data_IF_482191283897
#
_entry.id   IF_482191283897
#
_cell.length_a   1.000
_cell.length_b   1.000
_cell.length_c   1.000
_cell.angle_alpha   90.00
_cell.angle_beta   90.00
_cell.angle_gamma   90.00
#
_symmetry.space_group_name_H-M   'P 1'
#
loop_
_entity.id
_entity.type
_entity.pdbx_description
1 polymer ?
#
# COMPACT_ATOMS: atom_id res chain seq x y z
N UNK A 1 -17.68 -16.35 8.46
CA UNK A 1 -17.00 -15.79 7.55
C UNK A 1 -15.90 -15.12 8.24
N UNK A 2 -14.36 -16.22 7.30
CA UNK A 2 -12.87 -16.05 8.18
C UNK A 2 -12.58 -14.60 7.86
N UNK A 3 -12.55 -13.88 8.98
CA UNK A 3 -12.58 -12.22 8.91
C UNK A 3 -10.58 -12.50 8.88
N UNK A 4 -9.99 -12.57 7.86
CA UNK A 4 -8.63 -12.44 7.91
C UNK A 4 -8.47 -10.83 7.79
N UNK A 5 -7.37 -10.29 8.43
CA UNK A 5 -6.78 -8.82 9.15
C UNK A 5 -5.60 -9.14 7.86
N UNK A 6 -6.08 -7.90 6.94
CA UNK A 6 -4.82 -7.41 6.19
C UNK A 6 -3.31 -7.52 6.88
N UNK A 7 -3.36 -7.00 7.75
CA UNK A 7 -2.27 -7.03 8.91
C UNK A 7 -1.38 -8.25 9.22
N UNK A 8 -2.52 -9.10 9.26
CA UNK A 8 -2.16 -10.38 9.31
C UNK A 8 -1.60 -11.34 8.82
N UNK A 9 -1.44 -11.01 6.99
CA UNK A 9 -0.99 -11.51 5.95
C UNK A 9 0.29 -11.44 5.47
N UNK A 10 1.21 -12.45 4.80
CA UNK A 10 2.25 -11.86 4.76
C UNK A 10 2.35 -12.17 3.29
N UNK A 11 2.90 -10.80 2.84
CA UNK A 11 3.56 -10.85 1.13
C UNK A 11 4.44 -11.93 1.22
N UNK A 12 4.11 -12.70 -0.80
CA UNK A 12 4.97 -13.26 -0.92
C UNK A 12 5.31 -12.93 -2.15
N UNK A 13 6.56 -13.11 -2.73
CA UNK A 13 7.46 -12.18 -3.74
C UNK A 13 6.31 -12.01 -5.00
N UNK A 14 5.72 -11.42 -5.67
CA UNK A 14 4.91 -11.14 -6.85
C UNK A 14 5.96 -11.66 -8.39
N UNK A 15 5.02 -13.03 -8.83
CA UNK A 15 5.74 -13.47 -9.42
C UNK A 15 4.77 -12.98 -11.48
N UNK A 16 4.96 -13.39 -12.29
CA UNK A 16 4.23 -12.71 -13.14
C UNK A 16 2.53 -13.45 -13.64
N UNK A 17 2.60 -14.83 -12.81
CA UNK A 17 1.29 -15.79 -12.55
C UNK A 17 0.81 -15.41 -11.34
N UNK A 18 1.38 -14.28 -10.33
CA UNK A 18 0.38 -14.52 -8.92
C UNK A 18 -1.13 -13.73 -9.73
N UNK A 19 -1.99 -14.69 -8.64
CA UNK A 19 -3.21 -14.06 -8.98
C UNK A 19 -3.33 -13.15 -8.59
N UNK A 20 -4.60 -11.80 -9.42
CA UNK A 20 -4.77 -10.57 -8.96
C UNK A 20 -6.08 -10.97 -8.13
N UNK A 21 -6.53 -9.58 -7.10
CA UNK A 21 -7.58 -9.88 -6.50
C UNK A 21 -8.91 -9.85 -6.99
N UNK A 22 -9.55 -10.60 -6.67
CA UNK A 22 -11.08 -10.63 -7.33
C UNK A 22 -11.88 -9.72 -6.77
N UNK A 23 -12.51 -9.12 -7.88
CA UNK A 23 -13.53 -8.40 -7.38
C UNK A 23 -14.34 -8.92 -5.69
N UNK A 24 -14.55 -10.25 -5.68
CA UNK A 24 -15.14 -10.58 -4.43
C UNK A 24 -14.33 -10.18 -3.12
N UNK A 25 -13.16 -10.35 -3.13
CA UNK A 25 -11.65 -10.19 -2.57
C UNK A 25 -11.50 -8.35 -2.36
N UNK A 26 -12.02 -7.66 -3.11
CA UNK A 26 -11.91 -6.60 -3.47
C UNK A 26 -12.98 -6.02 -2.34
N UNK A 27 -13.96 -6.45 -2.38
CA UNK A 27 -15.38 -5.62 -1.86
C UNK A 27 -14.77 -6.12 -0.55
N UNK A 28 -14.86 -7.81 0.02
CA UNK A 28 -14.10 -7.95 1.26
C UNK A 28 -12.78 -6.71 1.83
N UNK A 29 -11.71 -6.79 0.83
CA UNK A 29 -10.94 -5.89 1.89
C UNK A 29 -10.99 -4.35 2.08
N UNK A 30 -11.33 -4.10 0.99
CA UNK A 30 -11.49 -2.31 0.66
C UNK A 30 -11.93 -2.10 2.29
N UNK A 31 -12.81 -2.64 2.92
CA UNK A 31 -13.33 -1.82 4.10
C UNK A 31 -12.04 -1.34 5.62
N UNK A 32 -11.57 -2.81 5.09
CA UNK A 32 -9.98 -2.95 5.90
C UNK A 32 -8.91 -0.95 5.97
N UNK A 33 -9.14 -0.61 4.38
CA UNK A 33 -8.44 0.63 3.70
C UNK A 33 -9.15 1.33 3.76
N UNK A 34 -9.91 1.86 4.11
CA UNK A 34 -11.13 3.20 3.92
C UNK A 34 -10.35 3.83 3.17
N UNK A 35 -8.95 4.69 3.42
CA UNK A 35 -8.72 5.98 2.88
C UNK A 35 -7.58 5.43 1.62
N UNK A 36 -7.38 4.75 1.61
CA UNK A 36 -6.83 4.25 0.57
C UNK A 36 -8.14 4.28 -0.73
N UNK A 37 -7.18 4.92 -2.12
CA UNK A 37 -8.31 4.76 -3.58
C UNK A 37 -7.43 3.83 -4.28
N UNK A 38 -8.47 3.58 -5.40
CA UNK A 38 -8.18 2.27 -6.49
C UNK A 38 -8.32 2.97 -7.53
N UNK A 39 -6.79 3.44 -7.64
CA UNK A 39 -6.75 4.86 -9.42
C UNK A 39 -6.33 3.59 -10.51
N UNK A 40 -6.76 4.26 -11.80
CA UNK A 40 -6.65 2.68 -12.61
C UNK A 40 -5.26 3.59 -13.75
N UNK A 41 -3.73 3.53 -13.60
CA UNK A 41 -2.63 4.08 -14.58
C UNK A 41 -2.86 2.68 -15.59
N UNK A 42 -2.30 3.41 -17.32
CA UNK A 42 -1.91 2.33 -18.00
C UNK A 42 -3.09 1.24 -18.19
N UNK A 43 -4.49 1.35 -17.94
CA UNK A 43 -5.10 0.15 -17.73
C UNK A 43 -5.38 -1.04 -16.73
N UNK A 44 -4.11 -0.46 -15.10
CA UNK A 44 -3.59 -1.40 -14.29
C UNK A 44 -4.36 -0.61 -13.24
N UNK A 45 -5.00 -1.52 -12.09
CA UNK A 45 -5.45 -0.93 -10.85
C UNK A 45 -4.98 -0.77 -9.81
N UNK A 46 -4.15 0.31 -9.15
CA UNK A 46 -3.33 0.57 -7.81
C UNK A 46 -3.84 1.19 -6.85
N UNK A 47 -3.55 1.04 -5.95
CA UNK A 47 -3.69 1.68 -4.20
C UNK A 47 -2.73 2.51 -4.39
N UNK A 48 -3.55 3.82 -4.18
CA UNK A 48 -2.91 4.83 -3.86
C UNK A 48 -2.98 5.63 -2.31
N UNK A 49 -2.27 6.72 -1.61
CA UNK A 49 -2.68 7.06 -0.37
C UNK A 49 -1.47 8.04 -0.24
N UNK A 50 -2.14 9.33 0.10
CA UNK A 50 -1.46 10.31 0.54
C UNK A 50 -1.15 10.61 2.33
N UNK A 51 -0.15 10.57 2.54
CA UNK A 51 -0.17 11.22 4.31
C UNK A 51 0.34 12.11 4.39
N UNK A 52 -0.02 13.47 5.16
CA UNK A 52 0.01 14.49 5.85
C UNK A 52 0.78 14.36 7.07
N UNK A 53 2.23 15.74 6.95
CA UNK A 53 2.89 15.80 8.05
C UNK A 53 2.68 17.16 7.97
N UNK A 54 3.70 17.19 9.40
CA UNK A 54 4.05 19.33 9.59
C UNK A 54 5.27 19.42 8.67
N UNK A 55 6.10 18.73 8.69
CA UNK A 55 7.29 19.37 7.67
C UNK A 55 8.12 17.91 7.00
N UNK A 56 9.20 18.52 6.46
CA UNK A 56 10.21 17.40 5.29
C UNK A 56 10.55 16.53 6.46
N UNK A 57 11.26 16.88 7.65
CA UNK A 57 11.73 15.70 8.73
C UNK A 57 10.78 14.32 9.14
N UNK A 58 9.65 14.97 8.94
CA UNK A 58 8.56 14.18 9.35
C UNK A 58 7.73 12.95 8.39
N UNK A 59 7.78 13.74 7.31
CA UNK A 59 7.62 12.53 6.27
C UNK A 59 8.97 11.74 5.52
N UNK A 60 10.27 12.00 5.94
CA UNK A 60 11.12 11.36 5.30
C UNK A 60 11.27 10.34 6.67
N UNK A 61 10.93 10.68 8.11
CA UNK A 61 10.98 9.54 9.05
C UNK A 61 10.23 8.54 8.61
N UNK A 62 9.15 8.65 8.50
CA UNK A 62 7.70 7.96 7.78
C UNK A 62 7.96 6.98 6.41
N UNK A 63 8.46 7.50 5.56
CA UNK A 63 9.34 6.94 4.10
C UNK A 63 10.00 5.96 4.58
N UNK A 64 11.15 6.41 5.37
CA UNK A 64 12.02 5.81 6.03
C UNK A 64 11.27 4.24 6.45
N UNK A 65 10.50 4.25 7.26
CA UNK A 65 9.54 3.08 8.29
C UNK A 65 8.76 2.43 7.25
N UNK A 66 7.98 2.76 6.32
CA UNK A 66 7.75 2.14 5.15
C UNK A 66 8.76 1.36 4.01
N UNK A 67 9.79 2.28 3.95
CA UNK A 67 11.01 1.54 3.43
C UNK A 67 11.23 -0.01 4.30
N UNK A 68 11.66 0.27 5.36
CA UNK A 68 11.90 -0.80 6.29
C UNK A 68 10.88 -2.02 6.06
N UNK A 69 9.92 -1.84 6.17
CA UNK A 69 8.76 -2.95 5.88
C UNK A 69 8.45 -3.26 4.94
N UNK A 70 8.62 -2.82 3.84
CA UNK A 70 8.71 -3.21 2.32
C UNK A 70 10.22 -3.94 1.97
N UNK A 71 11.22 -3.71 2.60
CA UNK A 71 12.16 -4.81 2.41
C UNK A 71 12.13 -5.73 3.30
N UNK A 72 11.48 -5.84 4.53
CA UNK A 72 11.25 -7.19 5.39
C UNK A 72 10.09 -8.01 4.67
N UNK A 73 9.09 -7.38 3.90
CA UNK A 73 7.99 -8.38 3.23
C UNK A 73 8.32 -8.33 1.72
N UNK A 74 9.69 -7.71 1.52
CA UNK A 74 10.06 -8.15 0.08
C UNK A 74 9.09 -7.69 -1.28
N UNK A 75 8.26 -6.63 -0.50
CA UNK A 75 7.64 -5.92 -1.73
C UNK A 75 7.69 -4.39 -1.67
N UNK A 76 7.93 -3.95 -2.61
CA UNK A 76 8.17 -2.58 -2.92
C UNK A 76 7.21 -1.70 -3.47
N UNK A 77 6.51 -0.33 -2.34
CA UNK A 77 5.81 0.26 -3.08
C UNK A 77 6.69 1.55 -3.91
N UNK A 78 5.61 2.04 -4.87
CA UNK A 78 5.85 3.72 -5.23
C UNK A 78 6.16 4.85 -3.97
N UNK A 79 6.78 5.46 -3.76
CA UNK A 79 7.05 6.40 -2.78
C UNK A 79 7.53 7.81 -2.78
N UNK A 80 6.69 8.45 -3.02
CA UNK A 80 7.13 9.98 -3.50
C UNK A 80 6.92 10.91 -1.56
N UNK A 81 8.30 11.31 -1.55
CA UNK A 81 8.61 12.08 -0.02
C UNK A 81 8.31 13.53 -0.43
N UNK A 82 8.04 14.74 -0.04
CA UNK A 82 7.69 16.22 -0.67
C UNK A 82 7.49 16.29 1.03
N UNK A 83 7.64 18.12 0.66
CA UNK A 83 7.78 18.95 1.92
C UNK A 83 6.24 18.46 3.04
N UNK A 84 6.16 17.79 4.20
CA UNK A 84 4.87 17.57 4.76
C UNK A 84 3.73 16.45 4.17
N UNK A 85 4.52 15.69 3.08
CA UNK A 85 3.49 14.73 2.48
C UNK A 85 4.28 13.39 2.07
N UNK A 86 3.91 12.15 2.42
CA UNK A 86 4.55 10.91 1.75
C UNK A 86 3.08 10.77 0.94
N UNK A 87 3.60 10.26 -0.09
CA UNK A 87 2.43 9.35 -1.18
C UNK A 87 3.28 7.87 -1.42
N UNK A 88 2.00 7.29 -1.37
CA UNK A 88 2.51 5.35 -1.56
C UNK A 88 1.09 5.65 -2.69
#
# INVERSE_FOLDING_TARGET
>A
MSTTKLTEQKCVACRADSPRVTDAEMAEYKPQIPDWQIVTREGIPRLERTYTFKNFREALTFTNQIGELAESEGHHPLLTTEWGKVGV
#
